data_IF_592363504036
#
_entry.id   IF_592363504036
#
_cell.length_a   1.000
_cell.length_b   1.000
_cell.length_c   1.000
_cell.angle_alpha   90.00
_cell.angle_beta   90.00
_cell.angle_gamma   90.00
#
_symmetry.space_group_name_H-M   'P 1'
#
loop_
_entity.id
_entity.type
_entity.pdbx_description
1 polymer ?
#
# COMPACT_ATOMS: atom_id res chain seq x y z
N UNK A 1 -19.42 1.50 11.69
CA UNK A 1 -18.42 2.08 12.66
C UNK A 1 -18.36 2.61 14.00
N UNK A 2 -19.18 3.68 14.14
CA UNK A 2 -19.35 4.43 15.07
C UNK A 2 -20.12 2.93 16.37
N UNK A 3 -21.40 2.44 16.09
CA UNK A 3 -21.55 1.55 16.85
C UNK A 3 -20.40 0.41 16.76
N UNK A 4 -19.59 0.02 15.99
CA UNK A 4 -18.89 -0.51 16.87
C UNK A 4 -18.02 -0.31 17.71
N UNK A 5 -17.65 1.24 17.88
CA UNK A 5 -16.41 1.71 18.78
C UNK A 5 -17.60 2.05 20.46
N UNK A 6 -18.72 2.35 19.51
CA UNK A 6 -19.77 2.13 21.04
C UNK A 6 -19.68 0.72 21.27
N UNK A 7 -19.96 -0.37 20.90
CA UNK A 7 -19.75 -1.66 21.10
C UNK A 7 -18.41 -2.29 21.88
N UNK A 8 -17.42 -1.83 21.80
CA UNK A 8 -16.24 -2.19 22.12
C UNK A 8 -15.70 -1.23 23.02
N UNK A 9 -16.26 -0.10 23.27
CA UNK A 9 -15.20 0.76 24.20
C UNK A 9 -16.62 1.59 25.70
N UNK A 10 -17.72 1.32 25.10
CA UNK A 10 -19.00 2.40 25.88
C UNK A 10 -20.06 1.49 26.39
N UNK A 11 -20.12 0.39 25.70
CA UNK A 11 -21.71 -0.90 26.06
C UNK A 11 -21.27 -1.11 27.55
N UNK A 12 -19.72 -1.23 28.25
CA UNK A 12 -19.66 -1.34 29.55
C UNK A 12 -18.44 -0.17 30.21
N UNK A 13 -18.76 0.30 31.62
CA UNK A 13 -17.84 1.33 31.77
C UNK A 13 -16.56 0.21 32.27
N UNK A 14 -15.43 0.76 31.34
CA UNK A 14 -14.29 0.09 31.89
C UNK A 14 -13.75 0.76 32.99
N UNK A 15 -12.83 0.02 33.33
CA UNK A 15 -11.71 0.66 34.54
C UNK A 15 -10.83 2.16 34.14
N UNK A 16 -10.87 1.92 32.70
CA UNK A 16 -9.67 2.98 31.75
C UNK A 16 -10.48 3.81 31.08
N UNK A 17 -11.76 4.46 31.01
CA UNK A 17 -13.07 5.14 29.94
C UNK A 17 -12.05 5.33 28.78
N UNK A 18 -12.26 5.15 27.78
CA UNK A 18 -12.02 5.50 26.64
C UNK A 18 -12.66 7.12 26.65
N UNK A 19 -12.07 7.99 25.81
CA UNK A 19 -12.56 9.32 26.03
C UNK A 19 -13.23 10.12 24.46
N UNK A 20 -14.29 10.39 24.39
CA UNK A 20 -13.99 11.33 22.70
C UNK A 20 -14.25 12.73 22.58
N UNK A 21 -13.18 12.84 22.05
CA UNK A 21 -13.30 14.59 21.81
C UNK A 21 -13.69 14.54 20.68
N UNK A 22 -14.87 15.78 20.00
CA UNK A 22 -14.85 16.86 19.26
C UNK A 22 -14.13 18.02 18.89
N UNK A 23 -12.57 18.02 18.89
CA UNK A 23 -12.00 19.18 18.57
C UNK A 23 -12.61 20.40 18.03
N UNK A 24 -13.05 21.70 17.84
CA UNK A 24 -13.84 22.71 17.44
C UNK A 24 -12.93 23.28 16.75
N UNK A 25 -12.37 22.85 15.46
CA UNK A 25 -11.17 23.55 14.70
C UNK A 25 -11.44 25.06 14.25
N UNK A 26 -10.44 25.75 15.06
CA UNK A 26 -10.03 27.01 14.63
C UNK A 26 -9.84 27.50 13.58
N UNK A 27 -9.99 28.88 13.19
CA UNK A 27 -10.07 29.63 11.80
C UNK A 27 -8.52 29.90 11.21
N UNK A 28 -7.96 29.94 12.45
CA UNK A 28 -6.45 30.00 12.22
C UNK A 28 -5.75 28.68 11.82
N UNK A 29 -4.90 28.10 11.07
CA UNK A 29 -4.29 26.87 10.74
C UNK A 29 -5.81 25.75 10.68
N UNK A 30 -6.51 26.08 9.88
CA UNK A 30 -7.92 25.42 9.86
C UNK A 30 -7.50 24.36 9.39
N UNK A 31 -7.02 24.18 7.97
CA UNK A 31 -6.75 23.30 7.06
C UNK A 31 -5.52 22.30 7.74
N UNK A 32 -4.50 22.64 8.47
CA UNK A 32 -3.66 21.78 9.58
C UNK A 32 -4.74 20.81 10.36
N UNK A 33 -5.08 21.59 11.28
CA UNK A 33 -6.14 20.75 12.27
C UNK A 33 -7.14 20.37 11.59
N UNK A 34 -7.91 20.48 10.59
CA UNK A 34 -8.67 19.55 9.74
C UNK A 34 -7.83 18.19 9.30
N UNK A 35 -6.57 18.81 8.93
CA UNK A 35 -6.02 17.26 8.64
C UNK A 35 -5.29 16.62 9.64
N UNK A 36 -5.14 17.29 10.93
CA UNK A 36 -4.76 16.62 11.97
C UNK A 36 -5.98 15.91 12.99
N UNK A 37 -6.95 16.59 13.05
CA UNK A 37 -7.83 15.60 13.79
C UNK A 37 -8.95 15.46 13.30
N UNK A 38 -8.80 15.61 11.52
CA UNK A 38 -10.62 15.20 11.12
C UNK A 38 -11.45 16.38 11.58
N UNK A 39 -12.17 16.53 10.23
CA UNK A 39 -13.27 17.34 10.18
C UNK A 39 -14.74 16.71 10.06
N UNK A 40 -15.86 16.71 11.01
CA UNK A 40 -17.00 15.96 10.25
C UNK A 40 -17.71 17.18 9.38
N UNK A 41 -18.72 16.66 8.70
CA UNK A 41 -19.27 16.90 7.11
C UNK A 41 -20.23 17.86 8.32
N UNK A 42 -20.76 18.90 7.94
CA UNK A 42 -21.38 19.76 8.60
C UNK A 42 -23.24 18.60 8.13
N UNK A 43 -23.20 18.20 7.81
CA UNK A 43 -24.31 17.08 6.99
C UNK A 43 -24.29 15.98 8.37
N UNK A 44 -23.00 15.42 8.70
CA UNK A 44 -23.36 14.09 9.47
C UNK A 44 -23.10 14.81 11.33
N UNK A 45 -23.15 16.00 11.42
CA UNK A 45 -22.60 16.80 12.89
C UNK A 45 -24.15 16.28 13.37
N UNK A 46 -25.23 16.83 12.50
CA UNK A 46 -26.73 16.44 13.93
C UNK A 46 -26.86 14.77 13.79
N UNK A 47 -26.42 13.81 12.88
CA UNK A 47 -26.34 12.83 12.60
C UNK A 47 -26.00 12.33 14.27
N UNK A 48 -24.66 12.59 14.44
CA UNK A 48 -23.55 12.13 15.03
C UNK A 48 -24.04 12.85 16.71
N UNK A 49 -24.60 13.66 16.78
CA UNK A 49 -25.23 14.37 18.13
C UNK A 49 -26.37 13.97 18.33
N UNK A 50 -27.36 13.90 17.71
CA UNK A 50 -28.65 12.70 18.03
C UNK A 50 -28.13 11.71 18.64
N UNK A 51 -27.41 10.77 17.52
CA UNK A 51 -28.03 8.81 18.23
C UNK A 51 -26.26 8.99 18.87
N UNK A 52 -24.84 9.44 19.17
CA UNK A 52 -23.91 9.38 19.76
C UNK A 52 -23.21 10.20 20.82
N UNK A 53 -23.68 11.47 20.89
CA UNK A 53 -23.28 12.58 21.73
C UNK A 53 -23.56 12.58 23.86
N UNK A 54 -24.51 11.76 23.77
CA UNK A 54 -25.28 11.56 24.90
C UNK A 54 -24.88 9.93 25.23
N UNK A 55 -24.39 8.77 24.57
CA UNK A 55 -23.92 7.23 24.81
C UNK A 55 -22.56 7.14 24.97
N UNK A 56 -21.79 8.12 24.19
CA UNK A 56 -20.49 8.10 24.02
C UNK A 56 -19.42 9.10 24.83
N UNK A 57 -20.62 10.15 25.84
CA UNK A 57 -20.01 11.20 26.75
C UNK A 57 -19.35 12.07 25.46
N UNK A 58 -19.58 12.69 24.42
CA UNK A 58 -18.37 13.39 23.50
C UNK A 58 -17.97 14.77 23.84
N UNK A 59 -16.80 15.07 24.42
CA UNK A 59 -16.18 16.33 24.89
C UNK A 59 -15.74 17.36 23.79
N UNK A 60 -16.86 18.57 23.76
CA UNK A 60 -15.79 19.26 22.60
C UNK A 60 -15.35 19.83 23.70
N UNK A 61 -13.81 20.12 22.38
CA UNK A 61 -12.88 21.17 22.94
C UNK A 61 -12.18 21.99 22.08
N UNK A 62 -12.83 23.44 22.67
CA UNK A 62 -12.42 24.81 21.92
C UNK A 62 -10.79 25.12 21.92
N UNK A 63 -9.84 25.05 22.72
CA UNK A 63 -8.66 25.18 22.57
C UNK A 63 -7.76 24.25 22.27
N UNK A 64 -8.02 23.67 21.10
CA UNK A 64 -6.62 22.90 20.54
C UNK A 64 -5.60 23.07 21.05
N UNK A 65 -4.90 24.42 20.69
CA UNK A 65 -3.44 24.40 21.25
C UNK A 65 -2.94 24.09 22.58
N UNK A 66 -4.00 24.26 23.63
CA UNK A 66 -3.63 24.53 25.00
C UNK A 66 -3.65 22.79 25.11
N UNK A 67 -4.77 22.18 24.85
CA UNK A 67 -5.10 20.35 24.53
C UNK A 67 -4.40 19.54 24.19
N UNK A 68 -3.55 20.23 23.46
CA UNK A 68 -2.70 19.01 22.52
C UNK A 68 -2.12 17.51 23.15
N UNK A 69 -1.55 17.50 24.80
CA UNK A 69 -1.02 17.04 25.44
C UNK A 69 -2.42 15.45 25.71
N UNK A 70 -3.50 16.29 25.76
CA UNK A 70 -5.11 15.15 26.31
C UNK A 70 -5.67 14.65 24.94
N UNK A 71 -5.66 15.94 23.86
CA UNK A 71 -6.10 15.45 22.68
C UNK A 71 -5.24 14.23 22.08
N UNK A 72 -4.03 14.24 21.93
CA UNK A 72 -2.89 13.19 21.70
C UNK A 72 -2.92 11.80 22.22
N UNK A 73 -3.36 11.85 23.82
CA UNK A 73 -3.05 11.02 24.77
C UNK A 73 -3.67 9.48 23.66
N UNK A 74 -3.12 8.26 24.16
CA UNK A 74 -3.84 7.09 23.94
C UNK A 74 -5.46 6.36 23.80
N UNK A 75 -5.79 7.24 25.11
CA UNK A 75 -7.02 6.98 25.32
C UNK A 75 -8.41 7.76 24.80
N UNK A 76 -7.66 8.76 23.78
CA UNK A 76 -8.77 10.14 23.69
C UNK A 76 -9.22 9.37 21.77
N UNK A 77 -10.25 9.31 21.37
CA UNK A 77 -10.64 9.49 20.16
C UNK A 77 -11.75 10.39 19.73
N UNK A 78 -10.69 10.85 18.77
CA UNK A 78 -11.22 12.13 17.64
C UNK A 78 -11.21 11.54 16.24
N UNK A 79 -12.03 12.43 15.45
CA UNK A 79 -12.30 11.90 14.37
C UNK A 79 -11.76 11.18 13.10
N UNK A 80 -10.58 11.18 13.43
CA UNK A 80 -9.59 10.73 12.51
C UNK A 80 -8.72 9.74 13.28
N UNK A 81 -9.00 9.35 14.17
CA UNK A 81 -8.74 8.14 14.93
C UNK A 81 -10.14 7.17 15.09
N UNK A 82 -10.86 7.85 15.36
CA UNK A 82 -12.33 7.36 14.55
C UNK A 82 -12.54 6.40 13.12
N UNK A 83 -12.00 6.35 12.78
CA UNK A 83 -12.38 6.45 11.17
C UNK A 83 -11.36 5.33 11.00
N UNK A 84 -10.26 5.33 11.80
CA UNK A 84 -8.99 4.42 11.75
C UNK A 84 -9.75 3.04 12.51
N UNK A 85 -10.72 2.95 13.45
CA UNK A 85 -10.97 1.64 14.37
C UNK A 85 -11.30 0.85 13.44
N UNK A 86 -11.27 -0.55 13.91
CA UNK A 86 -11.52 -1.66 12.68
C UNK A 86 -10.35 -1.75 11.78
N UNK A 87 -9.33 -0.86 11.46
CA UNK A 87 -8.29 -1.11 10.39
C UNK A 87 -7.09 -1.26 11.17
N UNK A 88 -6.40 -2.46 10.10
CA UNK A 88 -5.19 -3.11 10.75
C UNK A 88 -4.21 -2.57 9.38
N UNK A 89 -3.15 -1.87 9.98
CA UNK A 89 -2.23 -1.97 9.21
C UNK A 89 -1.62 -2.39 8.88
N UNK A 90 -1.04 -3.01 7.42
CA UNK A 90 -0.29 -3.81 6.81
C UNK A 90 1.43 -3.21 6.51
N UNK A 91 2.18 -3.31 7.09
CA UNK A 91 3.54 -2.71 6.69
C UNK A 91 4.60 -3.09 5.81
N UNK A 92 4.74 -2.96 4.78
CA UNK A 92 5.46 -3.47 3.79
C UNK A 92 6.76 -2.97 3.71
N UNK A 93 8.00 -4.09 3.64
CA UNK A 93 9.19 -3.86 3.42
C UNK A 93 10.08 -3.97 4.77
N UNK A 94 11.44 -4.44 4.55
CA UNK A 94 12.68 -4.43 5.87
C UNK A 94 12.73 -3.19 6.75
N UNK A 95 12.15 -1.99 6.24
CA UNK A 95 11.42 -0.58 7.41
C UNK A 95 11.09 -0.94 8.26
N UNK A 96 10.51 -2.16 9.36
CA UNK A 96 9.98 -2.21 9.96
C UNK A 96 9.98 -1.51 11.48
N UNK A 97 11.57 -1.51 11.25
CA UNK A 97 12.27 -0.75 12.33
C UNK A 97 12.68 0.65 11.97
N UNK A 98 12.44 1.81 13.07
CA UNK A 98 13.02 3.04 13.23
C UNK A 98 12.36 3.86 12.83
N UNK A 99 11.42 4.19 11.89
CA UNK A 99 11.01 5.28 11.17
C UNK A 99 10.09 5.92 11.49
N UNK A 100 10.17 6.34 13.12
CA UNK A 100 9.43 7.54 13.76
C UNK A 100 9.81 8.99 13.22
N UNK A 101 8.59 9.67 12.67
CA UNK A 101 9.47 11.09 12.07
C UNK A 101 8.82 12.47 12.95
N UNK A 102 9.31 13.52 12.76
CA UNK A 102 9.30 14.85 13.12
C UNK A 102 8.82 15.70 11.69
N UNK A 103 7.74 15.81 11.08
CA UNK A 103 7.45 16.63 10.14
C UNK A 103 7.75 18.13 10.77
N UNK A 104 8.70 19.10 10.37
CA UNK A 104 9.09 20.18 10.41
C UNK A 104 8.42 21.32 9.19
N UNK A 105 7.08 22.11 9.88
CA UNK A 105 6.45 22.41 8.18
C UNK A 105 6.21 23.45 8.25
N UNK A 106 5.45 24.51 7.54
CA UNK A 106 4.68 25.99 7.36
C UNK A 106 3.36 25.31 7.26
N UNK A 107 2.62 25.39 8.12
CA UNK A 107 1.07 24.67 8.30
C UNK A 107 0.21 26.04 7.98
N UNK A 108 0.36 26.87 7.41
CA UNK A 108 0.31 28.12 6.38
C UNK A 108 0.28 27.94 5.08
N UNK A 109 0.93 26.95 4.78
CA UNK A 109 1.28 26.62 3.16
C UNK A 109 0.61 24.74 2.78
N UNK A 110 -0.41 25.04 2.03
CA UNK A 110 -1.48 23.61 1.23
C UNK A 110 -0.17 22.64 1.00
N UNK A 111 0.96 23.31 0.49
CA UNK A 111 1.63 21.90 -0.31
C UNK A 111 2.56 20.96 0.87
N UNK A 112 2.90 21.73 2.51
CA UNK A 112 3.23 21.05 3.84
C UNK A 112 2.21 20.39 3.74
N UNK A 113 1.21 21.05 3.74
CA UNK A 113 0.04 19.93 4.43
C UNK A 113 -0.51 18.54 3.65
N UNK A 114 -0.47 19.01 2.57
CA UNK A 114 -0.30 18.10 1.79
C UNK A 114 1.03 16.85 1.72
N UNK A 115 2.18 17.24 1.78
CA UNK A 115 3.08 16.75 1.91
C UNK A 115 2.89 15.64 3.73
N UNK A 116 2.71 16.62 4.71
CA UNK A 116 2.60 16.07 5.68
C UNK A 116 1.31 14.42 5.49
N UNK A 117 0.36 14.94 4.64
CA UNK A 117 -0.76 13.85 4.57
C UNK A 117 -0.10 12.39 4.27
N UNK A 118 0.80 12.98 2.64
CA UNK A 118 1.63 11.70 2.14
C UNK A 118 2.19 11.55 2.93
N UNK A 119 3.26 11.95 3.37
CA UNK A 119 4.06 11.15 4.69
C UNK A 119 3.65 10.42 5.83
N UNK A 120 2.05 10.37 6.30
CA UNK A 120 1.20 9.81 7.06
C UNK A 120 0.81 8.96 6.50
N UNK A 121 0.30 9.01 4.71
CA UNK A 121 0.21 7.80 4.16
C UNK A 121 0.98 6.29 4.18
N UNK A 122 2.25 7.09 4.31
CA UNK A 122 3.82 5.98 4.14
C UNK A 122 3.09 5.37 5.16
N UNK A 123 2.37 5.56 6.26
CA UNK A 123 1.96 4.56 7.62
C UNK A 123 2.73 5.15 8.73
N UNK A 124 4.04 5.84 8.34
CA UNK A 124 5.20 5.98 9.36
C UNK A 124 4.66 6.68 10.42
N UNK A 125 5.40 6.17 12.07
CA UNK A 125 4.75 7.10 12.97
C UNK A 125 4.79 8.43 12.58
N UNK A 126 4.30 9.67 12.50
CA UNK A 126 4.78 11.01 12.40
C UNK A 126 3.91 12.12 13.02
N UNK A 127 4.51 13.28 13.64
CA UNK A 127 3.99 14.43 14.10
C UNK A 127 4.55 15.54 12.64
N UNK A 128 3.30 16.12 12.78
CA UNK A 128 3.28 17.52 11.73
C UNK A 128 3.45 18.00 13.47
N UNK A 129 4.69 19.43 12.78
CA UNK A 129 5.18 20.17 14.10
C UNK A 129 5.24 21.64 12.84
N UNK A 130 4.69 22.15 12.60
CA UNK A 130 4.26 23.79 12.64
C UNK A 130 5.17 24.54 13.23
N UNK A 131 5.56 24.94 12.36
CA UNK A 131 6.91 26.22 12.84
C UNK A 131 6.03 27.12 13.47
N UNK A 132 4.95 27.61 13.55
CA UNK A 132 3.85 28.90 14.00
C UNK A 132 3.91 28.49 15.47
N UNK A 133 4.25 26.94 16.04
CA UNK A 133 3.38 26.55 16.83
C UNK A 133 4.73 25.66 18.05
N UNK A 134 5.76 26.44 17.12
CA UNK A 134 7.27 25.95 17.88
C UNK A 134 7.17 26.42 19.30
N UNK A 135 6.85 27.51 19.51
CA UNK A 135 6.36 28.24 20.91
C UNK A 135 5.42 27.22 22.12
N UNK A 136 4.58 26.34 21.47
CA UNK A 136 3.45 25.63 22.22
C UNK A 136 4.12 24.81 23.00
N UNK A 137 3.67 25.00 24.27
CA UNK A 137 4.72 24.50 25.50
C UNK A 137 4.29 22.78 25.37
N UNK A 138 2.47 22.84 25.48
CA UNK A 138 1.82 21.47 25.08
C UNK A 138 2.20 20.45 23.75
N UNK A 139 2.68 21.40 22.65
CA UNK A 139 3.14 20.70 21.84
C UNK A 139 4.77 20.19 21.84
N UNK A 140 4.78 21.18 22.65
CA UNK A 140 6.89 20.80 23.08
C UNK A 140 6.81 19.06 23.45
N UNK A 141 5.86 19.25 25.12
CA UNK A 141 5.30 18.24 25.67
C UNK A 141 5.10 16.67 25.00
N UNK A 142 4.08 17.25 24.08
CA UNK A 142 3.64 15.62 23.15
C UNK A 142 5.07 15.23 22.39
N UNK A 143 5.51 16.15 21.65
CA UNK A 143 7.24 16.00 21.30
C UNK A 143 8.21 15.11 21.67
N UNK A 144 8.76 15.77 23.12
CA UNK A 144 9.75 15.12 24.07
C UNK A 144 9.13 13.44 24.06
N UNK A 145 7.95 13.53 24.89
CA UNK A 145 7.02 12.31 24.43
C UNK A 145 7.55 11.34 23.90
N UNK A 146 7.00 11.27 22.19
CA UNK A 146 7.08 11.15 21.28
C UNK A 146 8.38 10.34 20.99
N UNK A 147 9.51 11.71 21.14
CA UNK A 147 10.92 11.41 20.99
C UNK A 147 11.39 10.00 21.94
N UNK A 148 11.60 10.55 22.82
CA UNK A 148 11.86 9.24 23.65
C UNK A 148 11.25 8.23 24.10
N UNK A 149 10.06 7.94 23.70
CA UNK A 149 9.21 6.14 23.33
C UNK A 149 9.57 5.84 22.33
N UNK A 150 9.93 6.37 21.13
CA UNK A 150 10.45 6.24 19.75
C UNK A 150 12.52 6.08 19.76
N UNK A 151 12.65 6.37 20.72
CA UNK A 151 14.31 6.07 21.00
C UNK A 151 14.35 4.51 21.62
N UNK A 152 14.76 3.35 20.99
CA UNK A 152 14.79 2.00 21.09
C UNK A 152 16.28 1.78 20.36
N UNK A 153 16.53 0.78 21.69
CA UNK A 153 17.97 0.23 21.47
C UNK A 153 18.19 -0.98 20.70
N UNK A 154 19.17 -1.10 19.52
CA UNK A 154 18.80 -2.41 18.42
C UNK A 154 19.25 -3.80 19.77
N UNK A 155 18.25 -4.64 19.39
CA UNK A 155 18.33 -6.03 20.02
C UNK A 155 19.83 -6.61 20.02
N UNK A 156 20.14 -6.78 19.19
CA UNK A 156 21.49 -7.33 18.88
C UNK A 156 23.47 -6.01 19.19
N UNK A 157 22.79 -5.02 19.41
CA UNK A 157 23.59 -3.93 19.94
C UNK A 157 23.27 -2.74 20.48
N UNK A 158 23.10 -3.13 21.84
CA UNK A 158 23.29 -1.75 22.72
C UNK A 158 23.77 -0.30 22.63
N UNK A 159 25.02 -0.34 22.29
CA UNK A 159 24.96 0.71 21.93
C UNK A 159 24.29 1.68 20.52
N UNK A 160 23.69 1.23 20.28
CA UNK A 160 23.37 2.01 18.71
C UNK A 160 21.35 1.77 19.02
N UNK A 161 20.86 2.95 19.26
CA UNK A 161 19.61 3.26 18.99
C UNK A 161 18.95 3.66 17.96
N UNK A 162 17.97 2.89 17.61
CA UNK A 162 16.77 3.83 16.57
C UNK A 162 16.09 4.97 17.41
N UNK A 163 15.89 5.65 16.42
CA UNK A 163 15.77 7.41 16.98
C UNK A 163 14.54 8.25 16.06
N UNK A 164 14.35 8.76 15.85
CA UNK A 164 13.04 9.94 15.36
C UNK A 164 13.85 10.71 14.47
N UNK A 165 14.04 10.73 12.97
CA UNK A 165 14.15 11.85 11.81
C UNK A 165 13.44 13.03 12.47
N UNK A 166 13.97 14.15 12.47
CA UNK A 166 13.07 15.42 11.59
C UNK A 166 13.58 15.83 10.27
N UNK A 167 11.99 15.52 9.56
CA UNK A 167 12.42 15.72 8.33
C UNK A 167 11.76 17.49 8.05
N UNK A 168 12.62 18.36 7.27
CA UNK A 168 12.25 19.95 6.87
C UNK A 168 11.38 19.52 5.40
N UNK A 169 10.17 20.38 6.09
CA UNK A 169 8.98 20.70 4.93
C UNK A 169 10.18 21.79 3.53
N UNK A 170 9.26 21.83 2.72
CA UNK A 170 9.67 22.98 1.61
C UNK A 170 9.99 24.01 1.84
N UNK A 171 8.94 24.59 2.94
CA UNK A 171 8.65 25.78 3.29
C UNK A 171 9.25 26.50 4.42
N UNK A 172 10.42 25.26 5.22
CA UNK A 172 10.82 25.87 6.43
C UNK A 172 12.03 25.72 5.64
N UNK A 173 13.43 26.43 6.54
CA UNK A 173 14.40 26.11 6.38
C UNK A 173 15.34 25.36 7.55
N UNK A 174 16.64 25.08 7.13
CA UNK A 174 17.20 24.01 7.87
C UNK A 174 17.85 24.73 9.22
N UNK A 175 18.32 25.71 9.29
CA UNK A 175 18.34 27.17 10.48
C UNK A 175 17.41 26.71 11.45
N UNK A 176 16.08 26.83 11.14
CA UNK A 176 14.89 27.02 11.63
C UNK A 176 14.53 25.66 12.71
N UNK A 177 14.28 24.70 11.51
CA UNK A 177 14.11 23.38 12.10
C UNK A 177 16.02 22.89 13.24
N UNK A 178 16.67 23.28 12.59
CA UNK A 178 18.21 22.90 13.67
C UNK A 178 18.10 23.66 15.04
N UNK A 179 17.27 25.06 14.64
CA UNK A 179 17.17 26.30 16.15
C UNK A 179 16.31 25.02 17.13
N UNK A 180 15.36 25.47 16.47
CA UNK A 180 14.01 24.35 17.54
C UNK A 180 14.34 22.97 17.99
N UNK A 181 15.05 22.36 17.15
CA UNK A 181 15.55 21.40 17.45
C UNK A 181 16.71 21.16 18.69
N UNK A 182 17.40 22.38 18.69
CA UNK A 182 18.55 22.27 19.47
C UNK A 182 17.78 22.71 21.10
N UNK A 183 16.47 23.99 20.72
CA UNK A 183 16.27 23.66 21.67
C UNK A 183 15.60 22.77 23.12
N UNK A 184 15.02 21.91 22.28
CA UNK A 184 14.65 21.20 22.83
C UNK A 184 15.14 20.03 24.11
N UNK A 185 16.80 20.41 24.10
CA UNK A 185 17.67 19.97 25.24
C UNK A 185 17.60 18.69 25.77
N UNK A 186 17.75 17.80 25.16
CA UNK A 186 17.47 16.20 25.03
C UNK A 186 18.76 15.82 25.77
N UNK A 187 19.25 15.75 26.57
CA UNK A 187 20.04 15.03 26.71
C UNK A 187 19.76 12.77 27.18
N UNK A 188 20.76 12.46 26.61
CA UNK A 188 20.43 10.74 26.92
C UNK A 188 20.65 10.66 28.58
N UNK A 189 20.13 9.90 28.89
CA UNK A 189 19.57 8.85 30.66
C UNK A 189 21.17 8.92 30.92
N UNK A 190 21.43 9.35 32.43
CA UNK A 190 22.73 9.12 32.71
C UNK A 190 22.33 7.64 33.11
N UNK A 191 23.99 7.10 32.54
CA UNK A 191 23.79 5.04 32.93
C UNK A 191 23.53 4.54 31.59
N UNK A 192 22.85 5.74 30.31
CA UNK A 192 22.84 4.99 29.14
C UNK A 192 23.74 4.48 28.45
N UNK A 193 23.65 2.91 27.45
CA UNK A 193 24.62 2.27 26.85
C UNK A 193 25.20 2.60 25.55
N UNK A 194 23.87 3.70 25.05
CA UNK A 194 24.27 4.15 23.79
C UNK A 194 24.47 5.85 24.00
N UNK A 195 25.39 6.61 23.18
CA UNK A 195 25.78 7.94 22.83
C UNK A 195 24.84 8.49 21.99
N UNK A 196 24.14 7.64 21.71
CA UNK A 196 23.21 8.26 20.45
C UNK A 196 21.83 9.28 21.30
N UNK A 197 21.81 10.56 20.42
CA UNK A 197 20.61 11.20 21.31
C UNK A 197 19.37 10.64 21.11
N UNK A 198 18.25 11.69 20.77
CA UNK A 198 16.88 10.99 20.98
C UNK A 198 16.35 11.49 19.45
N UNK A 199 16.83 11.45 18.65
CA UNK A 199 16.31 12.84 17.08
C UNK A 199 17.67 12.51 16.06
N UNK A 200 17.42 12.68 15.03
CA UNK A 200 18.48 12.83 14.08
C UNK A 200 18.08 14.09 13.34
N UNK A 201 18.77 15.01 12.43
CA UNK A 201 18.30 15.72 11.65
C UNK A 201 18.01 15.26 10.28
N UNK A 202 17.42 14.95 9.53
CA UNK A 202 17.43 14.95 8.05
C UNK A 202 17.79 15.64 6.84
N UNK A 203 18.90 16.12 6.58
CA UNK A 203 19.39 16.47 5.28
C UNK A 203 18.62 16.51 4.02
N UNK A 204 17.89 15.05 3.83
CA UNK A 204 17.21 15.07 2.64
C UNK A 204 15.80 14.69 2.62
N UNK A 205 15.11 14.95 1.53
CA UNK A 205 13.77 15.11 1.36
C UNK A 205 13.04 13.70 1.18
N UNK A 206 12.38 12.63 1.84
CA UNK A 206 11.73 11.80 0.60
C UNK A 206 11.07 11.69 -0.39
N UNK A 207 11.54 10.99 -1.24
CA UNK A 207 11.67 11.37 -2.72
C UNK A 207 9.98 10.59 -3.32
N UNK A 208 9.03 10.81 -2.07
CA UNK A 208 7.66 10.52 -2.59
C UNK A 208 6.57 10.89 -3.69
N UNK A 209 7.24 12.06 -3.93
CA UNK A 209 6.56 12.68 -5.59
C UNK A 209 7.31 11.76 -6.61
N UNK A 210 8.45 11.19 -6.52
CA UNK A 210 9.15 10.58 -7.79
C UNK A 210 8.51 9.58 -8.26
N UNK A 211 7.83 8.59 -9.00
CA UNK A 211 7.37 7.50 -9.05
C UNK A 211 8.69 6.60 -9.41
N UNK A 212 9.38 7.01 -9.71
CA UNK A 212 11.11 6.22 -10.13
C UNK A 212 12.03 5.76 -8.76
N UNK A 213 11.92 6.68 -7.93
CA UNK A 213 12.70 6.88 -6.75
C UNK A 213 11.82 6.09 -5.72
N UNK A 214 10.43 6.29 -5.30
CA UNK A 214 9.74 5.95 -4.51
C UNK A 214 10.22 4.48 -3.50
N UNK A 215 10.13 3.20 -4.77
CA UNK A 215 9.96 2.31 -4.64
C UNK A 215 11.37 1.99 -3.49
N UNK A 216 12.58 2.56 -3.86
CA UNK A 216 13.89 2.24 -3.44
C UNK A 216 13.91 3.13 -2.32
N UNK A 217 13.42 3.87 -2.05
CA UNK A 217 13.42 4.99 -0.76
C UNK A 217 12.87 3.82 0.31
N UNK A 218 11.59 2.84 0.35
CA UNK A 218 10.57 2.51 1.22
C UNK A 218 9.93 3.24 1.32
N UNK A 219 9.68 4.70 0.44
CA UNK A 219 8.71 6.03 0.73
C UNK A 219 7.39 5.41 -0.06
N UNK A 220 6.98 4.14 0.11
CA UNK A 220 5.90 3.97 -0.44
C UNK A 220 4.44 3.84 0.47
N UNK A 221 3.02 4.11 0.20
CA UNK A 221 2.29 3.92 1.08
C UNK A 221 1.87 2.82 2.13
N UNK A 222 1.50 2.82 2.99
CA UNK A 222 1.46 1.45 3.57
C UNK A 222 0.09 1.03 3.31
N UNK A 223 -0.64 0.03 3.28
CA UNK A 223 -2.22 -0.82 3.00
C UNK A 223 -2.89 -0.90 4.67
N UNK A 224 -4.09 -0.59 4.71
CA UNK A 224 -4.56 -1.03 5.61
C UNK A 224 -5.85 -1.36 4.83
N UNK A 225 -6.10 -2.70 5.89
CA UNK A 225 -7.04 -3.77 5.88
C UNK A 225 -7.83 -4.06 6.96
N UNK A 226 -8.66 -4.24 6.89
CA UNK A 226 -10.22 -4.86 8.14
C UNK A 226 -9.21 -6.45 8.59
N UNK A 227 -9.74 -6.83 9.82
CA UNK A 227 -9.42 -8.07 10.24
C UNK A 227 -9.84 -9.24 9.21
N UNK A 228 -11.06 -9.06 8.65
CA UNK A 228 -11.69 -9.90 7.61
C UNK A 228 -10.95 -10.33 6.69
N UNK A 229 -10.72 -11.59 6.33
CA UNK A 229 -10.17 -12.50 5.06
C UNK A 229 -11.09 -13.28 4.54
N UNK A 230 -10.68 -13.66 3.85
CA UNK A 230 -11.51 -14.99 3.10
C UNK A 230 -10.30 -15.91 2.06
N UNK A 231 -10.31 -17.10 2.38
CA UNK A 231 -9.48 -17.70 1.06
C UNK A 231 -10.70 -18.94 0.53
N UNK A 232 -10.25 -18.79 -0.84
CA UNK A 232 -11.11 -19.92 -1.35
C UNK A 232 -10.10 -21.08 -2.36
N UNK A 233 -10.16 -21.93 -1.70
CA UNK A 233 -9.31 -22.91 -2.48
C UNK A 233 -9.95 -23.21 -3.98
N UNK A 234 -8.96 -22.74 -5.08
CA UNK A 234 -9.35 -23.18 -6.92
C UNK A 234 -9.32 -24.60 -6.84
N UNK A 235 -10.42 -25.12 -6.92
CA UNK A 235 -10.93 -26.36 -7.99
C UNK A 235 -10.15 -26.67 -9.10
N UNK A 236 -9.88 -27.89 -9.32
CA UNK A 236 -9.42 -28.23 -10.92
C UNK A 236 -11.04 -28.31 -11.72
N UNK A 237 -11.94 -27.27 -11.87
CA UNK A 237 -12.50 -26.76 -12.56
C UNK A 237 -12.37 -26.73 -13.90
N UNK A 238 -12.52 -27.34 -14.66
CA UNK A 238 -12.25 -27.35 -16.28
C UNK A 238 -12.53 -25.55 -16.92
N UNK A 239 -13.61 -24.57 -16.63
CA UNK A 239 -14.16 -23.51 -16.18
C UNK A 239 -13.20 -22.10 -16.09
N UNK A 240 -12.48 -23.14 -15.01
CA UNK A 240 -11.74 -22.17 -14.43
C UNK A 240 -12.07 -20.52 -13.55
N UNK A 241 -13.82 -21.09 -13.07
CA UNK A 241 -14.54 -19.95 -12.53
C UNK A 241 -14.08 -20.24 -11.15
N UNK A 242 -14.18 -19.68 -10.43
CA UNK A 242 -13.98 -19.57 -8.46
C UNK A 242 -15.56 -18.79 -8.25
N UNK A 243 -15.89 -19.09 -7.44
CA UNK A 243 -17.42 -18.48 -6.51
C UNK A 243 -16.72 -17.45 -5.31
N UNK A 244 -15.94 -16.13 -5.76
CA UNK A 244 -15.90 -15.66 -5.02
C UNK A 244 -16.78 -14.54 -4.13
N UNK A 245 -16.73 -15.04 -2.41
CA UNK A 245 -18.11 -14.37 -1.79
C UNK A 245 -17.61 -13.14 -1.03
N UNK A 246 -18.10 -12.20 -1.25
CA UNK A 246 -17.58 -10.30 -0.87
C UNK A 246 -17.31 -10.41 0.64
N UNK A 247 -16.22 -10.53 1.14
CA UNK A 247 -15.97 -10.23 2.46
C UNK A 247 -16.25 -8.43 2.51
N UNK A 248 -17.10 -8.42 3.67
CA UNK A 248 -17.36 -6.63 3.54
C UNK A 248 -17.26 -6.91 5.52
N UNK A 249 -16.47 -6.09 5.57
CA UNK A 249 -16.28 -5.22 7.86
C UNK A 249 -17.45 -5.37 8.55
N UNK A 250 -17.40 -6.05 9.90
CA UNK A 250 -19.05 -6.20 10.54
C UNK A 250 -19.76 -4.10 10.54
N UNK A 251 -18.58 -3.80 10.30
CA UNK A 251 -19.05 -2.17 10.61
C UNK A 251 -19.86 -1.98 9.23
N UNK A 252 -19.59 -2.29 8.28
CA UNK A 252 -20.15 -1.59 7.18
C UNK A 252 -21.31 -2.52 6.56
N UNK A 253 -21.90 -3.94 7.09
CA UNK A 253 -23.04 -5.07 7.07
C UNK A 253 -24.00 -4.36 7.16
N UNK A 254 -24.41 -3.65 7.77
CA UNK A 254 -25.63 -3.13 8.54
C UNK A 254 -26.26 -2.12 7.85
N UNK A 255 -25.92 -1.53 6.80
CA UNK A 255 -26.52 -0.08 6.40
C UNK A 255 -26.93 0.37 4.49
N UNK A 256 -27.83 -0.33 4.39
CA UNK A 256 -28.63 0.23 2.94
C UNK A 256 -28.19 -0.64 1.79
N UNK A 257 -29.21 -1.30 1.12
CA UNK A 257 -29.49 -2.03 -0.23
C UNK A 257 -29.00 -1.07 -1.41
N UNK A 258 -28.43 0.32 -1.34
CA UNK A 258 -28.73 0.99 -2.69
C UNK A 258 -27.27 1.70 -2.28
N UNK A 259 -26.30 1.20 -1.56
CA UNK A 259 -25.49 2.38 -1.79
C UNK A 259 -24.37 1.84 -2.68
N UNK A 260 -23.23 3.13 -3.26
CA UNK A 260 -21.98 2.87 -3.88
C UNK A 260 -21.21 1.92 -3.03
N UNK A 261 -20.25 1.65 -3.37
CA UNK A 261 -19.47 0.59 -2.99
C UNK A 261 -18.44 1.14 -1.65
N UNK A 262 -19.18 -0.05 -0.78
CA UNK A 262 -18.85 0.13 0.55
C UNK A 262 -17.32 0.43 1.38
N UNK A 263 -16.78 -0.86 0.56
CA UNK A 263 -15.55 -1.49 1.06
C UNK A 263 -14.78 -2.09 -0.72
N UNK A 264 -13.67 -2.35 -0.34
CA UNK A 264 -12.62 -2.29 -1.58
C UNK A 264 -12.53 -4.19 -0.78
N UNK A 265 -11.94 -5.13 -1.44
CA UNK A 265 -11.71 -6.08 -1.41
C UNK A 265 -10.55 -6.47 -2.37
N UNK A 266 -9.35 -6.43 -1.95
CA UNK A 266 -8.12 -7.07 -2.58
C UNK A 266 -8.39 -8.41 -2.67
N UNK A 267 -8.11 -8.84 -3.91
CA UNK A 267 -7.93 -10.60 -4.07
C UNK A 267 -6.70 -10.58 -4.99
N UNK A 268 -5.84 -11.74 -3.93
CA UNK A 268 -4.69 -12.10 -4.45
C UNK A 268 -4.82 -13.45 -5.31
N UNK A 269 -4.10 -14.01 -5.72
CA UNK A 269 -4.04 -15.10 -6.75
C UNK A 269 -2.74 -16.29 -6.44
N UNK A 270 -2.96 -16.90 -5.73
CA UNK A 270 -2.08 -18.34 -5.55
C UNK A 270 -1.89 -19.26 -6.41
N UNK A 271 -1.27 -19.40 -7.38
CA UNK A 271 -1.71 -20.42 -8.19
C UNK A 271 -0.57 -21.70 -8.57
N UNK A 272 -0.87 -22.72 -8.16
CA UNK A 272 0.42 -23.68 -8.29
C UNK A 272 0.00 -24.78 -9.72
N UNK A 273 0.50 -25.76 -10.04
CA UNK A 273 0.62 -26.45 -11.15
C UNK A 273 -0.48 -26.37 -12.22
N UNK A 274 -0.92 -25.44 -12.26
CA UNK A 274 -1.82 -25.25 -13.57
C UNK A 274 -1.50 -25.88 -14.70
N UNK A 275 -2.14 -26.20 -15.76
CA UNK A 275 -1.79 -26.43 -17.36
C UNK A 275 -1.63 -25.78 -17.71
N UNK A 276 -2.25 -24.43 -17.65
CA UNK A 276 -1.93 -23.21 -18.42
C UNK A 276 -1.93 -21.88 -17.64
N UNK A 277 -0.58 -21.19 -17.70
CA UNK A 277 -0.55 -19.95 -17.05
C UNK A 277 -1.25 -19.19 -16.82
N UNK A 278 -1.61 -18.56 -15.64
CA UNK A 278 -3.16 -17.71 -15.37
C UNK A 278 -2.33 -16.52 -14.96
N UNK A 279 -3.13 -15.57 -14.60
CA UNK A 279 -2.43 -14.30 -14.54
C UNK A 279 -2.46 -14.24 -13.09
N UNK A 280 -1.69 -13.88 -12.53
CA UNK A 280 -0.62 -13.39 -10.52
C UNK A 280 -0.75 -12.24 -10.78
N UNK A 281 -0.25 -11.38 -12.04
CA UNK A 281 0.37 -10.15 -12.57
C UNK A 281 -0.20 -9.13 -13.13
N UNK A 282 -1.06 -7.56 -12.83
CA UNK A 282 -1.75 -7.40 -13.22
C UNK A 282 -1.13 -5.64 -13.78
N UNK A 283 -1.88 -5.11 -15.32
CA UNK A 283 -0.46 -4.00 -14.99
C UNK A 283 -1.64 -2.90 -14.69
N UNK A 284 -0.33 -1.74 -14.11
CA UNK A 284 -0.98 -0.64 -13.32
C UNK A 284 -1.78 0.07 -14.01
N UNK A 285 -1.29 0.32 -15.51
CA UNK A 285 -1.81 1.50 -16.30
C UNK A 285 -2.56 0.51 -17.28
N UNK A 286 -3.91 0.73 -17.26
CA UNK A 286 -5.12 -0.48 -18.03
C UNK A 286 -6.00 0.35 -18.34
N UNK A 287 -6.32 -0.12 -20.11
CA UNK A 287 -7.86 0.31 -20.58
C UNK A 287 -8.86 -0.28 -20.30
N UNK A 288 -9.47 -0.09 -21.87
CA UNK A 288 -10.61 -0.55 -22.02
C UNK A 288 -10.89 -2.38 -22.04
N UNK A 289 -9.66 -2.83 -22.87
CA UNK A 289 -9.43 -4.35 -22.95
C UNK A 289 -9.40 -4.64 -21.96
N UNK A 290 -8.34 -4.85 -21.43
CA UNK A 290 -7.99 -5.21 -19.78
C UNK A 290 -9.10 -5.14 -18.88
N UNK A 291 -9.64 -3.83 -18.81
CA UNK A 291 -11.14 -4.58 -17.88
C UNK A 291 -11.69 -5.33 -18.37
N UNK A 292 -11.84 -5.24 -19.72
CA UNK A 292 -13.25 -6.43 -20.30
C UNK A 292 -12.31 -8.08 -20.06
N UNK A 293 -10.92 -7.68 -20.22
CA UNK A 293 -10.35 -9.41 -19.83
C UNK A 293 -10.65 -9.78 -18.38
N UNK A 294 -10.28 -9.01 -17.38
CA UNK A 294 -10.13 -8.91 -15.48
C UNK A 294 -12.04 -9.37 -15.61
N UNK A 295 -13.26 -8.94 -15.62
CA UNK A 295 -14.08 -9.03 -15.09
C UNK A 295 -15.27 -8.58 -16.20
N UNK A 296 -15.21 -8.96 -17.36
CA UNK A 296 -16.16 -8.95 -18.25
C UNK A 296 -17.71 -8.58 -17.90
N UNK A 297 -17.86 -7.37 -18.84
CA UNK A 297 -19.34 -6.68 -18.94
C UNK A 297 -20.00 -6.54 -17.51
N UNK A 298 -18.88 -5.47 -16.05
CA UNK A 298 -19.71 -5.05 -15.17
C UNK A 298 -20.14 -4.14 -15.52
N UNK A 299 -21.02 -4.09 -15.72
CA UNK A 299 -22.23 -2.75 -15.83
C UNK A 299 -21.74 -1.71 -14.66
N UNK A 300 -20.84 -1.86 -13.77
CA UNK A 300 -20.76 -0.44 -12.63
C UNK A 300 -19.04 -0.63 -12.69
N UNK A 301 -18.21 -0.45 -13.18
CA UNK A 301 -16.53 0.09 -13.23
C UNK A 301 -16.17 -0.68 -11.78
N UNK A 302 -16.74 -1.71 -11.41
CA UNK A 302 -16.53 -2.41 -10.03
C UNK A 302 -15.30 -3.04 -9.58
N UNK A 303 -14.43 -3.38 -10.83
CA UNK A 303 -13.23 -4.14 -10.99
C UNK A 303 -12.36 -2.92 -11.39
N UNK A 304 -10.89 -3.01 -11.09
CA UNK A 304 -9.82 -2.13 -10.68
C UNK A 304 -8.76 -3.32 -10.45
N UNK A 305 -7.76 -2.27 -10.80
CA UNK A 305 -6.14 -3.22 -10.22
C UNK A 305 -5.20 -2.38 -9.59
N UNK A 306 -5.38 -2.55 -8.18
CA UNK A 306 -4.20 -1.84 -7.49
C UNK A 306 -3.08 -2.29 -7.59
N UNK A 307 -2.28 -1.85 -6.26
CA UNK A 307 -0.43 -1.59 -6.36
C UNK A 307 -0.41 -3.33 -6.22
N UNK A 308 -1.13 -4.07 -5.44
CA UNK A 308 -0.90 -5.44 -4.75
C UNK A 308 -1.83 -6.35 -5.52
N UNK A 309 -2.66 -6.47 -6.47
CA UNK A 309 -3.46 -6.89 -7.57
C UNK A 309 -4.63 -6.63 -7.62
N UNK A 310 -5.38 -7.44 -7.81
CA UNK A 310 -6.95 -7.12 -8.20
C UNK A 310 -7.62 -6.49 -7.42
N UNK A 311 -8.40 -5.37 -7.29
CA UNK A 311 -9.56 -4.72 -6.59
C UNK A 311 -10.95 -4.87 -6.71
N UNK A 312 -11.17 -5.29 -5.86
CA UNK A 312 -13.42 -5.56 -6.14
C UNK A 312 -13.82 -4.68 -5.40
N UNK A 313 -14.13 -3.37 -5.71
CA UNK A 313 -15.30 -2.49 -4.94
C UNK A 313 -16.69 -3.45 -4.66
N UNK A 314 -17.01 -3.50 -3.51
CA UNK A 314 -18.04 -4.35 -2.93
C UNK A 314 -19.37 -3.46 -2.85
N UNK A 315 -20.71 -3.17 -3.09
CA UNK A 315 -21.69 -2.87 -2.65
C UNK A 315 -22.52 -3.77 -1.27
N UNK A 316 -22.23 -5.30 -1.48
CA UNK A 316 -23.25 -6.21 -0.40
C UNK A 316 -22.38 -7.09 -0.71
N UNK A 317 -22.96 -8.14 -0.11
CA UNK A 317 -22.38 -9.39 0.58
C UNK A 317 -22.68 -10.90 -0.08
N UNK A 318 -22.67 -10.29 -1.68
CA UNK A 318 -22.78 -11.23 -2.70
C UNK A 318 -21.72 -11.96 -3.08
N UNK A 319 -22.03 -13.36 -3.73
CA UNK A 319 -21.13 -14.08 -4.30
C UNK A 319 -20.97 -14.00 -5.69
N UNK A 320 -19.80 -13.54 -6.72
CA UNK A 320 -19.78 -13.77 -7.76
C UNK A 320 -18.90 -14.88 -8.16
N UNK A 321 -19.20 -15.28 -9.13
CA UNK A 321 -18.37 -16.23 -10.32
C UNK A 321 -17.16 -15.29 -10.87
N UNK A 322 -15.57 -15.60 -10.91
CA UNK A 322 -14.98 -14.54 -11.39
C UNK A 322 -14.09 -15.79 -12.08
N UNK A 323 -13.87 -15.60 -13.71
CA UNK A 323 -13.19 -16.65 -14.51
C UNK A 323 -12.02 -15.82 -14.48
N UNK A 324 -10.72 -16.56 -13.37
CA UNK A 324 -9.39 -16.43 -14.12
C UNK A 324 -8.67 -16.43 -15.02
N UNK A 325 -7.91 -14.99 -15.53
CA UNK A 325 -7.85 -14.97 -17.36
C UNK A 325 -6.66 -15.84 -17.33
N UNK A 326 -6.13 -15.69 -18.40
CA UNK A 326 -4.66 -16.72 -18.75
C UNK A 326 -4.22 -15.43 -18.89
N UNK A 327 -2.53 -16.02 -18.38
CA UNK A 327 -1.82 -14.61 -18.43
C UNK A 327 -1.39 -13.98 -19.77
N UNK A 328 -1.81 -14.53 -20.95
CA UNK A 328 -1.46 -13.83 -21.95
C UNK A 328 -2.45 -12.89 -22.36
N UNK A 329 -3.89 -13.10 -22.31
CA UNK A 329 -5.07 -12.63 -22.17
C UNK A 329 -5.29 -11.35 -22.10
N UNK A 330 -4.44 -11.00 -20.91
CA UNK A 330 -4.57 -9.87 -20.17
C UNK A 330 -3.37 -9.10 -20.45
N UNK A 331 -2.02 -9.39 -21.05
CA UNK A 331 -0.72 -9.25 -21.51
C UNK A 331 -1.19 -8.46 -22.98
N UNK A 332 -2.21 -9.67 -23.91
CA UNK A 332 -2.95 -9.35 -24.85
C UNK A 332 -4.08 -8.15 -24.81
N UNK A 333 -4.38 -7.96 -23.92
CA UNK A 333 -5.47 -6.72 -23.62
C UNK A 333 -4.84 -5.43 -23.35
N UNK A 334 -3.47 -5.83 -22.57
CA UNK A 334 -2.94 -4.53 -22.15
C UNK A 334 -2.21 -3.80 -23.41
N UNK A 335 -1.61 -4.59 -24.13
CA UNK A 335 -1.51 -4.00 -25.72
C UNK A 335 -2.21 -3.66 -26.64
N UNK A 336 -3.24 -4.21 -26.56
CA UNK A 336 -4.48 -3.80 -27.27
C UNK A 336 -4.79 -1.78 -26.35
N UNK A 337 -4.59 -2.13 -25.24
CA UNK A 337 -4.57 -0.72 -24.61
C UNK A 337 -3.61 0.50 -24.44
N UNK A 338 -2.66 0.12 -25.64
CA UNK A 338 -1.18 0.90 -25.92
C UNK A 338 -1.67 0.74 -27.39
N UNK A 339 -2.66 0.55 -28.19
CA UNK A 339 -3.19 0.82 -29.39
C UNK A 339 -2.49 -0.68 -30.34
N UNK A 340 -1.93 -1.35 -29.78
CA UNK A 340 -1.40 -2.84 -30.59
C UNK A 340 -2.32 -4.12 -31.35
N UNK A 341 -2.14 -4.95 -32.13
CA UNK A 341 -2.63 -6.08 -32.39
C UNK A 341 -2.08 -6.96 -31.67
N UNK A 342 -2.02 -7.36 -30.44
CA UNK A 342 -0.78 -8.72 -30.24
C UNK A 342 -1.44 -9.97 -31.09
N UNK A 343 -0.42 -10.30 -31.38
CA UNK A 343 -0.55 -12.01 -31.71
C UNK A 343 0.68 -12.98 -31.89
N UNK A 344 0.25 -14.31 -31.59
CA UNK A 344 1.56 -15.07 -31.04
C UNK A 344 2.32 -15.29 -32.88
N UNK A 345 3.40 -14.84 -32.52
CA UNK A 345 4.38 -15.61 -33.84
C UNK A 345 4.21 -16.76 -33.81
N UNK A 346 4.97 -17.64 -35.04
CA UNK A 346 5.56 -18.97 -35.25
C UNK A 346 6.34 -19.43 -33.78
N UNK A 347 7.19 -18.47 -33.50
CA UNK A 347 8.42 -19.10 -32.97
C UNK A 347 7.48 -18.51 -31.09
N UNK A 348 6.91 -17.67 -31.27
CA UNK A 348 6.26 -17.50 -29.78
C UNK A 348 5.09 -18.38 -29.44
N UNK A 349 4.64 -19.24 -30.49
CA UNK A 349 3.84 -20.67 -30.38
C UNK A 349 4.73 -21.56 -29.75
N UNK A 350 6.05 -21.44 -30.37
CA UNK A 350 7.08 -22.83 -30.10
C UNK A 350 7.41 -22.54 -28.48
N UNK A 351 7.51 -21.53 -28.21
CA UNK A 351 8.47 -20.90 -26.56
C UNK A 351 7.31 -20.87 -25.89
N UNK A 352 5.82 -20.82 -25.98
CA UNK A 352 5.01 -21.02 -25.15
C UNK A 352 4.73 -22.73 -25.14
N UNK A 353 5.00 -23.48 -25.91
CA UNK A 353 4.43 -25.05 -25.89
C UNK A 353 5.99 -25.29 -24.94
N UNK A 354 7.11 -25.05 -25.25
CA UNK A 354 8.23 -25.28 -24.33
C UNK A 354 8.11 -24.87 -22.95
N UNK A 355 7.65 -23.52 -23.04
CA UNK A 355 7.62 -23.50 -21.68
C UNK A 355 6.45 -23.82 -20.43
N UNK A 356 5.63 -24.26 -21.19
CA UNK A 356 4.54 -24.93 -20.75
C UNK A 356 4.96 -26.38 -20.42
N UNK A 357 5.71 -27.43 -21.36
CA UNK A 357 6.15 -29.01 -20.91
C UNK A 357 7.73 -28.27 -19.51
N UNK A 358 8.32 -27.54 -19.91
CA UNK A 358 9.24 -27.18 -18.78
C UNK A 358 8.48 -26.77 -17.15
N UNK A 359 7.21 -26.43 -17.14
CA UNK A 359 6.36 -26.27 -15.80
C UNK A 359 6.91 -24.76 -15.92
N UNK A 360 7.61 -23.83 -16.52
CA UNK A 360 7.71 -22.40 -16.41
C UNK A 360 9.11 -22.32 -15.95
N UNK A 361 9.93 -23.81 -15.77
CA UNK A 361 11.31 -23.54 -15.32
C UNK A 361 12.23 -23.91 -16.94
N UNK A 362 12.34 -22.64 -17.36
CA UNK A 362 13.41 -22.34 -18.30
C UNK A 362 14.61 -22.18 -18.11
N UNK A 363 15.16 -22.24 -16.62
CA UNK A 363 16.53 -21.09 -16.38
C UNK A 363 17.57 -22.08 -16.81
N UNK A 364 17.31 -23.83 -16.70
CA UNK A 364 17.94 -24.76 -17.50
C UNK A 364 18.53 -24.75 -18.61
N UNK A 365 17.39 -23.72 -19.55
CA UNK A 365 17.35 -23.56 -21.61
C UNK A 365 18.24 -22.28 -21.37
N UNK A 366 19.03 -21.89 -20.45
CA UNK A 366 20.22 -21.08 -20.30
C UNK A 366 21.84 -21.52 -20.81
N UNK A 367 21.67 -23.15 -20.24
CA UNK A 367 22.71 -23.94 -20.31
C UNK A 367 23.39 -24.58 -22.07
N UNK A 368 24.19 -24.06 -22.36
CA UNK A 368 24.74 -24.29 -24.02
C UNK A 368 24.58 -25.94 -24.38
N UNK A 369 24.74 -26.58 -23.09
CA UNK A 369 24.85 -28.22 -23.57
C UNK A 369 23.30 -28.60 -23.39
N UNK A 370 22.79 -28.03 -22.60
CA UNK A 370 21.05 -28.92 -23.14
C UNK A 370 20.85 -27.84 -24.03
N UNK A 371 20.89 -26.83 -24.82
CA UNK A 371 20.72 -26.20 -26.29
C UNK A 371 20.74 -26.92 -26.87
N UNK A 372 21.73 -27.67 -27.26
CA UNK A 372 22.67 -28.16 -27.92
C UNK A 372 22.19 -29.66 -28.21
N UNK A 373 21.77 -30.54 -26.77
CA UNK A 373 21.32 -31.77 -26.47
C UNK A 373 20.04 -31.62 -27.56
N UNK A 374 18.91 -30.49 -27.32
CA UNK A 374 18.22 -30.43 -27.81
C UNK A 374 17.95 -29.87 -29.60
N UNK A 375 18.83 -29.36 -29.89
CA UNK A 375 18.86 -29.55 -31.58
C UNK A 375 19.47 -30.94 -32.05
N UNK A 376 20.42 -31.60 -31.19
CA UNK A 376 20.27 -33.07 -31.52
C UNK A 376 19.39 -33.96 -31.79
N UNK A 377 18.57 -33.75 -30.57
CA UNK A 377 16.67 -34.59 -30.39
C UNK A 377 16.06 -33.89 -31.73
N UNK A 378 15.82 -32.67 -31.89
CA UNK A 378 15.60 -32.14 -33.09
C UNK A 378 15.47 -32.24 -34.49
N UNK A 379 17.12 -33.42 -34.70
CA UNK A 379 16.79 -33.50 -35.97
C UNK A 379 18.35 -32.64 -36.76
N UNK A 380 18.65 -31.94 -35.64
CA UNK A 380 20.54 -31.23 -35.95
C UNK A 380 21.79 -32.44 -35.77
N UNK A 381 22.66 -32.22 -36.87
CA UNK A 381 23.64 -32.78 -36.42
C UNK A 381 25.09 -32.32 -35.71
N UNK A 382 24.86 -32.68 -34.20
CA UNK A 382 25.39 -32.08 -33.62
C UNK A 382 27.20 -32.89 -32.93
N UNK A 383 28.27 -32.57 -33.10
CA UNK A 383 29.23 -33.63 -32.50
C UNK A 383 28.98 -33.75 -31.12
N UNK A 384 29.55 -35.15 -30.48
CA UNK A 384 28.79 -35.68 -28.98
C UNK A 384 29.78 -34.23 -28.11
N UNK A 385 30.73 -33.35 -28.63
CA UNK A 385 30.72 -32.13 -27.56
C UNK A 385 29.92 -30.77 -27.50
N UNK A 386 28.68 -31.14 -28.15
CA UNK A 386 28.07 -30.27 -28.53
C UNK A 386 28.47 -29.20 -29.93
N UNK A 387 29.25 -29.47 -29.98
CA UNK A 387 29.54 -28.47 -31.52
C UNK A 387 28.57 -28.54 -32.82
N UNK A 388 27.88 -27.62 -33.62
CA UNK A 388 27.47 -28.04 -34.74
C UNK A 388 28.55 -28.97 -35.74
N UNK A 389 27.96 -29.86 -36.32
CA UNK A 389 28.97 -30.29 -37.82
C UNK A 389 29.15 -29.20 -39.10
N UNK A 390 30.25 -29.47 -39.35
CA UNK A 390 30.11 -29.06 -40.51
C UNK A 390 29.22 -28.76 -41.84
N UNK A 391 28.34 -29.83 -41.56
CA UNK A 391 27.41 -29.98 -43.00
C UNK A 391 26.59 -29.24 -42.85
N UNK A 392 26.18 -28.10 -41.90
CA UNK A 392 25.27 -27.05 -41.87
C UNK A 392 26.00 -25.48 -41.95
N UNK A 393 26.47 -25.74 -42.95
CA UNK A 393 27.10 -24.66 -44.07
C UNK A 393 25.04 -24.30 -44.58
N UNK A 394 24.50 -23.63 -43.65
CA UNK A 394 22.82 -23.41 -44.09
C UNK A 394 22.84 -23.48 -45.52
N UNK A 395 22.19 -24.69 -46.19
CA UNK A 395 21.62 -24.82 -47.49
C UNK A 395 20.70 -23.66 -47.48
N UNK A 396 20.81 -22.51 -48.84
CA UNK A 396 20.08 -21.32 -48.78
C UNK A 396 18.16 -21.95 -48.91
N UNK A 397 18.04 -23.28 -49.36
CA UNK A 397 16.53 -24.04 -49.22
C UNK A 397 16.23 -23.78 -47.67
N UNK A 398 16.78 -23.80 -46.16
CA UNK A 398 16.18 -23.61 -45.21
C UNK A 398 15.69 -22.16 -44.79
N UNK A 399 16.57 -21.02 -45.74
CA UNK A 399 16.88 -19.83 -45.14
C UNK A 399 15.40 -19.75 -46.20
N UNK A 400 14.94 -19.98 -47.33
CA UNK A 400 14.23 -19.91 -48.23
C UNK A 400 12.29 -20.38 -47.67
N UNK A 401 12.88 -21.26 -46.92
CA UNK A 401 11.26 -21.82 -45.92
C UNK A 401 10.81 -20.56 -45.12
N UNK A 402 11.48 -20.31 -44.65
CA UNK A 402 11.41 -19.29 -43.32
C UNK A 402 10.40 -17.89 -44.32
N UNK A 403 11.05 -17.79 -45.43
CA UNK A 403 10.62 -16.42 -46.21
C UNK A 403 9.67 -17.09 -47.10
N UNK A 404 9.06 -17.90 -47.24
CA UNK A 404 7.94 -18.34 -47.93
C UNK A 404 6.65 -18.34 -47.28
N UNK A 405 6.52 -17.93 -45.63
CA UNK A 405 5.61 -17.95 -45.02
C UNK A 405 4.79 -16.44 -44.52
N UNK A 406 5.98 -15.55 -45.00
CA UNK A 406 5.42 -13.98 -44.84
C UNK A 406 5.21 -13.87 -46.83
N UNK A 407 3.79 -14.13 -47.01
CA UNK A 407 2.68 -13.45 -48.01
C UNK A 407 1.48 -14.45 -47.89
N UNK A 408 0.66 -14.45 -47.14
CA UNK A 408 -0.58 -14.75 -47.20
C UNK A 408 -1.25 -13.88 -46.29
#
# INVERSE_FOLDING_TARGET
MLEGVFDEHFKYKAKYPVKVALPVIPTNLDLYWSAFFGELDPDLVPIVEAHYTKPVDVERVDDIPGDLGRLLSPDVLFPRRLVQHGLRRQRHGFAARGDASVFFMDASNVDDIVDFWNFRAMGRPLIGLPKQLADNESLRGVLIKFLRSNRRHWRNNPKVCDVASFIRSRHSTMDEMQEFAKSLDLMPPEGDSSKDGYYVLQRWYPRIWDSWARDKDAATPDDFYTGDDGTVELGQTPDRSVRLTAVVPDFAESRGIYSHAKCANEINFSIFGSSEHLAEAFPASYGPAVRRAIGGVALRDEWRIGRNGLVKLVAGVGSMHVKIPAAQEILFAWLADQGWKPELSTAGILAKQIYRQCDGQVGFLANPKVLNILEHMNGGNVTPDGKPTERDKLSEERSLAVQHVKCA
#
